data_IF_924098300620
#
_entry.id   IF_924098300620
#
_cell.length_a   1.000
_cell.length_b   1.000
_cell.length_c   1.000
_cell.angle_alpha   90.00
_cell.angle_beta   90.00
_cell.angle_gamma   90.00
#
_symmetry.space_group_name_H-M   'P 1'
#
loop_
_entity.id
_entity.type
_entity.pdbx_description
1 polymer ?
#
# COMPACT_ATOMS: atom_id res chain seq x y z
N UNK A 1 4.77 12.79 22.85
CA UNK A 1 4.97 13.28 21.47
C UNK A 1 3.75 13.03 20.49
N UNK A 2 3.90 14.08 19.88
CA UNK A 2 2.86 14.17 18.99
C UNK A 2 2.52 13.35 17.97
N UNK A 3 1.66 12.03 18.30
CA UNK A 3 1.48 11.64 17.12
C UNK A 3 1.68 11.66 15.50
N UNK A 4 1.87 11.37 15.09
CA UNK A 4 2.12 11.90 13.91
C UNK A 4 0.87 10.76 12.77
N UNK A 5 0.39 11.65 12.58
CA UNK A 5 -0.99 11.81 11.43
C UNK A 5 -0.60 10.93 10.17
N UNK A 6 0.43 10.33 9.47
CA UNK A 6 0.50 9.51 8.60
C UNK A 6 -0.50 9.09 8.22
N UNK A 7 -0.92 8.62 6.72
CA UNK A 7 -1.77 7.52 6.55
C UNK A 7 -1.16 6.85 5.03
N UNK A 8 -1.84 5.30 5.40
CA UNK A 8 -0.35 4.24 4.84
C UNK A 8 -1.83 3.88 3.61
N UNK A 9 -1.44 3.70 2.12
CA UNK A 9 -2.17 2.93 1.02
C UNK A 9 -1.74 1.98 0.27
N UNK A 10 -2.31 0.74 0.66
CA UNK A 10 -1.68 -0.49 0.22
C UNK A 10 -2.34 -1.27 -0.94
N UNK A 11 -1.31 -1.19 -2.39
CA UNK A 11 -1.88 -1.72 -3.51
C UNK A 11 -1.82 -3.20 -3.02
N UNK A 12 -2.99 -3.76 -2.99
CA UNK A 12 -3.36 -5.12 -2.41
C UNK A 12 -2.55 -6.41 -3.05
N UNK A 13 -3.21 -6.45 -4.44
CA UNK A 13 -2.88 -7.31 -5.47
C UNK A 13 -1.52 -7.23 -6.05
N UNK A 14 -0.29 -6.04 -5.97
CA UNK A 14 1.07 -6.06 -5.80
C UNK A 14 1.84 -6.85 -4.60
N UNK A 15 1.41 -6.35 -3.49
CA UNK A 15 1.46 -6.60 -2.14
C UNK A 15 2.01 -8.08 -2.28
N UNK A 16 0.15 -8.77 -2.20
CA UNK A 16 0.17 -9.96 -2.68
C UNK A 16 1.15 -10.65 -3.69
N UNK A 17 1.10 -10.52 -4.87
CA UNK A 17 1.57 -11.22 -5.86
C UNK A 17 3.14 -11.69 -5.67
N UNK A 18 3.61 -9.95 -5.24
CA UNK A 18 5.17 -10.08 -5.31
C UNK A 18 6.14 -10.89 -4.01
N UNK A 19 4.93 -10.92 -2.56
CA UNK A 19 5.11 -11.84 -1.44
C UNK A 19 5.00 -13.08 -1.51
N UNK A 20 4.24 -13.82 -2.54
CA UNK A 20 3.87 -15.17 -2.69
C UNK A 20 5.10 -15.35 -4.18
N UNK A 21 5.57 -15.07 -4.85
CA UNK A 21 6.55 -14.76 -5.96
C UNK A 21 7.85 -14.95 -5.19
N UNK A 22 7.94 -14.38 -3.94
CA UNK A 22 9.31 -14.65 -3.38
C UNK A 22 9.15 -15.27 -2.20
N UNK A 23 7.96 -16.78 -2.31
CA UNK A 23 7.77 -18.13 -1.36
C UNK A 23 7.58 -17.40 0.48
N UNK A 24 6.98 -16.00 0.61
CA UNK A 24 6.37 -16.01 1.53
C UNK A 24 4.88 -15.18 2.10
N UNK A 25 4.30 -14.71 3.10
CA UNK A 25 3.21 -14.53 3.12
C UNK A 25 3.27 -13.53 4.21
N UNK A 26 2.29 -11.83 3.72
CA UNK A 26 2.40 -11.11 5.15
C UNK A 26 1.57 -11.39 6.07
N UNK A 27 1.77 -11.02 7.35
CA UNK A 27 0.60 -11.20 8.81
C UNK A 27 0.03 -9.67 8.76
N UNK A 28 -1.02 -9.97 8.14
CA UNK A 28 -1.96 -8.76 8.16
C UNK A 28 -1.83 -7.92 9.37
N UNK A 29 -1.84 -8.74 10.47
CA UNK A 29 -2.03 -7.72 12.10
C UNK A 29 -0.54 -7.63 12.33
N UNK A 30 0.38 -8.10 11.63
CA UNK A 30 2.01 -7.53 12.24
C UNK A 30 2.34 -6.45 11.61
N UNK A 31 1.35 -6.49 9.92
CA UNK A 31 1.79 -5.70 9.62
C UNK A 31 1.32 -4.16 9.73
N UNK A 32 -0.03 -4.17 10.04
CA UNK A 32 -0.62 -2.86 10.50
C UNK A 32 -0.22 -2.28 11.47
N UNK A 33 0.48 -3.10 12.38
CA UNK A 33 1.21 -2.66 14.02
C UNK A 33 2.55 -1.95 14.10
N UNK A 34 3.24 -2.95 12.27
CA UNK A 34 4.44 -2.40 11.83
C UNK A 34 4.36 -1.16 10.90
N UNK A 35 3.10 -0.86 10.49
CA UNK A 35 3.06 0.73 9.86
C UNK A 35 2.82 1.78 10.83
N UNK A 36 1.84 1.57 11.84
CA UNK A 36 1.50 2.55 12.88
C UNK A 36 3.10 2.68 13.49
N UNK A 37 3.61 2.10 14.45
CA UNK A 37 5.13 1.98 15.15
C UNK A 37 5.51 2.88 14.59
N UNK A 38 6.16 1.94 13.03
CA UNK A 38 7.41 2.56 12.61
C UNK A 38 7.32 3.57 11.64
N UNK A 39 6.25 3.59 11.19
CA UNK A 39 5.34 5.09 10.22
C UNK A 39 4.59 5.91 10.77
N UNK A 40 4.25 5.80 11.76
CA UNK A 40 3.24 6.69 12.73
C UNK A 40 1.26 6.99 11.73
N UNK A 41 1.63 5.34 10.91
CA UNK A 41 0.52 5.30 10.08
C UNK A 41 -1.03 5.22 11.04
N UNK A 42 -1.54 6.29 11.56
CA UNK A 42 -3.43 6.34 12.22
C UNK A 42 -4.00 5.46 11.72
N UNK A 43 -4.08 5.45 9.72
CA UNK A 43 -5.27 5.49 8.81
C UNK A 43 -4.30 4.29 8.06
N UNK A 44 -4.43 2.97 7.76
CA UNK A 44 -4.37 2.06 6.66
C UNK A 44 -5.39 1.59 5.46
N UNK A 45 -5.39 1.83 4.46
CA UNK A 45 -6.30 1.69 3.16
C UNK A 45 -5.90 0.82 2.38
N UNK A 46 -6.01 -0.37 2.55
CA UNK A 46 -6.21 -1.75 1.57
C UNK A 46 -6.74 -1.57 0.36
N UNK A 47 -6.01 -1.75 -1.16
CA UNK A 47 -7.28 -1.52 -2.08
C UNK A 47 -7.34 -2.95 -2.93
N UNK A 48 -8.48 -3.04 -2.97
CA UNK A 48 -8.66 -4.28 -4.13
C UNK A 48 -9.10 -3.75 -5.29
N UNK A 49 -9.38 -5.09 -6.08
CA UNK A 49 -9.87 -5.23 -7.97
C UNK A 49 -11.83 -4.95 -7.01
N UNK A 50 -12.33 -5.80 -7.41
CA UNK A 50 -13.77 -6.09 -7.74
C UNK A 50 -14.09 -6.95 -6.28
N UNK A 51 -14.98 -6.75 -6.01
CA UNK A 51 -15.86 -7.75 -4.76
C UNK A 51 -15.82 -9.04 -5.49
N UNK A 52 -15.42 -9.76 -4.58
CA UNK A 52 -16.14 -10.89 -5.27
C UNK A 52 -15.78 -12.16 -3.99
N UNK A 53 -17.36 -12.86 -3.92
CA UNK A 53 -17.55 -13.82 -2.91
C UNK A 53 -16.77 -14.85 -2.60
N UNK A 54 -16.07 -14.83 -3.44
CA UNK A 54 -14.75 -16.31 -2.97
C UNK A 54 -13.77 -15.67 -2.24
N UNK A 55 -13.54 -14.50 -2.04
CA UNK A 55 -12.40 -13.92 -1.09
C UNK A 55 -13.47 -13.17 0.30
N UNK A 56 -14.54 -13.42 0.65
CA UNK A 56 -14.63 -13.35 2.29
C UNK A 56 -14.15 -13.62 2.89
N UNK A 57 -13.47 -14.55 3.36
CA UNK A 57 -12.40 -14.83 3.94
C UNK A 57 -11.18 -13.51 4.11
N UNK A 58 -11.00 -13.53 3.12
CA UNK A 58 -9.79 -12.43 2.59
C UNK A 58 -10.36 -11.14 3.52
N UNK A 59 -11.20 -11.00 3.16
CA UNK A 59 -11.90 -9.42 3.19
C UNK A 59 -12.00 -8.86 4.69
N UNK A 60 -12.50 -10.25 5.67
CA UNK A 60 -12.46 -10.06 6.79
C UNK A 60 -10.86 -9.74 7.51
N UNK A 61 -10.02 -10.84 6.94
CA UNK A 61 -8.43 -10.90 7.41
C UNK A 61 -8.17 -9.33 7.54
N UNK A 62 -8.41 -8.48 6.42
CA UNK A 62 -7.91 -7.14 5.60
C UNK A 62 -8.48 -6.11 7.04
N UNK A 63 -9.85 -6.51 7.41
CA UNK A 63 -11.04 -5.70 8.35
C UNK A 63 -10.27 -5.96 9.82
N UNK A 64 -10.25 -6.91 10.22
CA UNK A 64 -9.96 -8.27 11.44
C UNK A 64 -8.33 -6.82 12.13
N UNK A 65 -7.83 -6.91 10.75
CA UNK A 65 -6.19 -6.87 11.06
C UNK A 65 -5.93 -4.93 11.23
N UNK A 66 -6.91 -4.50 11.10
CA UNK A 66 -7.35 -2.99 11.13
C UNK A 66 -6.93 -2.04 10.26
N UNK A 67 -7.24 -2.43 9.12
CA UNK A 67 -6.91 -1.75 7.37
C UNK A 67 -8.70 -1.42 7.19
N UNK A 68 -8.87 -0.35 6.39
CA UNK A 68 -9.98 0.10 5.88
C UNK A 68 -9.84 -0.40 4.40
N UNK A 69 -10.75 -1.17 4.34
CA UNK A 69 -10.96 -2.17 2.91
C UNK A 69 -11.35 -0.58 1.33
N UNK A 70 -11.24 -0.89 0.51
CA UNK A 70 -11.38 -0.03 -0.46
C UNK A 70 -11.37 -0.92 -1.91
N UNK A 71 -12.38 -1.19 -2.49
CA UNK A 71 -12.97 -1.95 -3.68
C UNK A 71 -12.92 -0.44 -4.29
N UNK A 72 -12.63 -0.98 -6.03
CA UNK A 72 -12.17 -0.59 -6.99
C UNK A 72 -14.02 -0.10 -7.66
N UNK A 73 -14.69 1.00 -7.77
CA UNK A 73 -16.07 1.17 -8.72
C UNK A 73 -15.88 0.48 -9.75
N UNK A 74 -16.95 -0.38 -10.09
CA UNK A 74 -16.93 -1.10 -11.50
C UNK A 74 -17.97 -0.53 -11.99
N UNK A 75 -18.39 0.22 -13.60
CA UNK A 75 -19.56 0.28 -14.44
C UNK A 75 -20.22 -1.30 -14.51
N UNK A 76 -21.24 -1.53 -14.92
CA UNK A 76 -21.80 -2.62 -15.46
C UNK A 76 -21.07 -3.09 -17.03
N UNK A 77 -20.59 -1.81 -17.71
CA UNK A 77 -20.25 -2.11 -18.96
C UNK A 77 -18.26 -2.91 -18.73
N UNK A 78 -18.19 -2.55 -17.43
CA UNK A 78 -16.72 -2.83 -17.54
C UNK A 78 -16.92 -5.08 -16.67
N UNK A 79 -17.72 -5.27 -16.16
CA UNK A 79 -17.54 -6.36 -15.84
C UNK A 79 -17.17 -7.68 -16.88
N UNK A 80 -16.41 -8.47 -16.79
CA UNK A 80 -15.65 -9.36 -17.82
C UNK A 80 -14.75 -8.58 -18.82
N UNK A 81 -14.37 -7.63 -18.40
CA UNK A 81 -13.33 -6.65 -18.99
C UNK A 81 -11.87 -6.59 -18.79
N UNK A 82 -10.96 -6.61 -19.35
CA UNK A 82 -9.68 -6.76 -18.68
C UNK A 82 -9.46 -5.82 -17.53
N UNK A 83 -9.27 -6.13 -16.44
CA UNK A 83 -9.43 -5.36 -15.23
C UNK A 83 -8.71 -3.89 -15.49
N UNK A 84 -9.42 -3.05 -15.54
CA UNK A 84 -8.74 -1.71 -15.12
C UNK A 84 -8.29 -1.33 -14.26
N UNK A 85 -7.36 -0.27 -14.16
CA UNK A 85 -6.34 -0.08 -13.24
C UNK A 85 -6.98 0.29 -12.02
N UNK A 86 -6.29 -0.82 -10.85
CA UNK A 86 -6.39 -0.23 -9.60
C UNK A 86 -5.82 1.28 -9.04
N UNK A 87 -4.61 0.88 -9.82
CA UNK A 87 -3.49 2.40 -9.91
C UNK A 87 -4.29 3.34 -9.74
N UNK A 88 -5.20 3.84 -10.48
CA UNK A 88 -5.99 4.98 -10.89
C UNK A 88 -6.50 5.42 -9.85
N UNK A 89 -7.47 4.43 -8.87
CA UNK A 89 -7.77 4.57 -7.98
C UNK A 89 -7.08 4.85 -6.65
N UNK A 90 -6.45 4.26 -6.64
CA UNK A 90 -5.32 4.69 -5.52
C UNK A 90 -4.62 5.89 -5.66
N UNK A 91 -4.52 6.31 -6.96
CA UNK A 91 -3.48 8.18 -6.98
C UNK A 91 -4.32 8.77 -6.92
N UNK A 92 -5.99 8.58 -7.40
CA UNK A 92 -7.55 9.46 -6.71
C UNK A 92 -7.03 9.76 -5.28
N UNK A 93 -7.72 8.59 -4.82
CA UNK A 93 -8.20 8.29 -3.40
C UNK A 93 -6.59 8.82 -2.57
N UNK A 94 -5.33 8.57 -2.54
CA UNK A 94 -4.18 9.23 -2.36
C UNK A 94 -4.35 11.04 -2.59
N UNK A 95 -4.57 11.66 -3.64
CA UNK A 95 -4.41 12.86 -3.94
C UNK A 95 -5.47 13.70 -3.36
N UNK A 96 -6.56 12.98 -3.09
CA UNK A 96 -8.28 13.21 -2.84
C UNK A 96 -7.62 13.63 -0.99
N UNK A 97 -7.03 12.94 -0.33
CA UNK A 97 -6.79 12.83 0.60
C UNK A 97 -6.12 13.96 1.21
N UNK A 98 -4.70 13.55 0.31
CA UNK A 98 -3.54 15.17 0.58
C UNK A 98 -4.23 17.06 0.58
N UNK A 99 -5.75 16.65 -0.48
CA UNK A 99 -6.07 17.89 -0.54
C UNK A 99 -7.44 18.05 0.65
N UNK A 100 -8.44 17.23 0.55
CA UNK A 100 -9.70 17.92 1.92
C UNK A 100 -9.03 17.32 2.88
N UNK A 101 -8.11 16.47 3.53
CA UNK A 101 -7.96 15.95 5.03
C UNK A 101 -6.44 16.75 5.52
N UNK A 102 -7.27 17.89 6.27
CA UNK A 102 -6.28 18.59 6.58
C UNK A 102 -5.20 17.99 7.60
N UNK A 103 -5.76 16.76 8.57
CA UNK A 103 -4.98 16.30 9.35
C UNK A 103 -4.15 15.91 9.17
N UNK A 104 -4.13 14.73 8.02
CA UNK A 104 -3.24 13.85 7.53
C UNK A 104 -2.04 14.58 7.47
N UNK A 105 -0.81 14.07 7.43
CA UNK A 105 0.22 14.16 7.57
C UNK A 105 1.12 14.04 6.15
N UNK A 106 1.51 12.80 5.71
CA UNK A 106 2.45 12.15 5.10
C UNK A 106 2.01 10.97 4.72
N UNK A 107 2.15 10.58 3.44
CA UNK A 107 1.53 9.54 2.66
C UNK A 107 2.81 8.42 2.52
N UNK A 108 2.24 7.25 2.77
CA UNK A 108 2.89 5.92 2.98
C UNK A 108 2.59 5.09 1.49
N UNK A 109 3.14 4.93 0.99
CA UNK A 109 3.12 3.88 -0.15
C UNK A 109 3.15 2.64 -0.21
N UNK A 110 2.32 1.49 -0.33
CA UNK A 110 2.94 0.24 -0.44
C UNK A 110 2.40 -0.63 -1.52
N UNK A 111 3.85 -0.59 -2.89
CA UNK A 111 3.58 -0.97 -4.06
C UNK A 111 5.06 -1.10 -4.06
N UNK A 112 5.16 -1.53 -5.52
CA UNK A 112 6.84 -1.75 -6.51
C UNK A 112 6.40 -1.21 -7.65
N UNK A 113 5.21 -0.82 -8.06
CA UNK A 113 5.01 -0.84 -9.67
C UNK A 113 5.31 0.65 -9.99
N UNK A 114 5.88 1.00 -10.95
CA UNK A 114 5.84 2.34 -11.37
C UNK A 114 5.73 3.19 -11.77
N UNK A 115 3.77 3.03 -11.93
CA UNK A 115 2.61 3.50 -12.30
C UNK A 115 2.49 4.42 -11.76
N UNK A 116 3.15 4.84 -10.46
CA UNK A 116 3.00 5.23 -9.32
C UNK A 116 3.85 6.57 -9.29
N UNK A 117 5.36 6.36 -10.02
CA UNK A 117 6.67 7.24 -10.16
C UNK A 117 5.91 8.62 -9.82
N UNK A 118 5.02 8.99 -11.15
CA UNK A 118 4.97 10.67 -10.92
C UNK A 118 4.45 11.32 -9.74
N UNK A 119 3.23 10.11 -9.07
CA UNK A 119 2.68 11.14 -7.87
C UNK A 119 3.55 11.04 -6.63
N UNK A 120 4.10 10.48 -6.43
CA UNK A 120 5.57 9.97 -5.43
C UNK A 120 6.67 11.10 -5.35
N UNK A 121 6.78 10.99 -6.58
CA UNK A 121 8.14 12.08 -7.05
C UNK A 121 7.38 13.50 -6.75
N UNK A 122 5.80 14.21 -7.21
CA UNK A 122 4.96 15.22 -6.69
C UNK A 122 5.30 15.16 -5.56
N UNK A 123 4.63 14.14 -4.54
CA UNK A 123 4.34 14.30 -3.03
C UNK A 123 5.97 14.54 -2.43
N UNK A 124 6.82 14.12 -2.69
CA UNK A 124 8.13 14.45 -2.07
C UNK A 124 8.48 15.97 -2.49
N UNK A 125 8.60 16.53 -3.28
CA UNK A 125 8.27 17.76 -4.04
C UNK A 125 7.93 18.53 -2.80
N UNK A 126 6.22 18.38 -2.41
CA UNK A 126 5.59 19.15 -2.17
C UNK A 126 5.74 19.09 -0.31
N UNK A 127 6.60 18.18 0.24
CA UNK A 127 7.08 17.47 1.29
C UNK A 127 6.06 16.83 2.17
N UNK A 128 5.03 16.33 1.42
CA UNK A 128 3.96 15.04 1.59
C UNK A 128 4.05 13.72 1.99
N UNK A 129 5.78 13.15 1.61
CA UNK A 129 5.27 11.64 1.38
C UNK A 129 6.32 11.28 2.58
N UNK A 130 5.81 10.52 3.38
CA UNK A 130 7.01 9.64 4.02
C UNK A 130 7.50 8.75 3.57
N UNK A 131 7.16 7.46 3.12
CA UNK A 131 7.90 6.04 2.36
C UNK A 131 7.31 5.24 1.55
N UNK A 132 7.68 5.08 0.61
CA UNK A 132 7.30 3.90 -0.69
C UNK A 132 7.90 2.54 0.17
N UNK A 133 7.12 1.43 0.17
CA UNK A 133 7.58 0.05 0.96
C UNK A 133 6.85 -0.70 -0.40
N UNK A 134 8.03 -1.31 -0.82
CA UNK A 134 7.46 -2.23 -2.05
C UNK A 134 7.69 -3.41 -1.46
N UNK A 135 7.18 -4.58 -2.03
CA UNK A 135 7.25 -6.15 -1.84
C UNK A 135 8.09 -6.53 -1.83
N UNK A 136 8.95 -6.67 -2.77
CA UNK A 136 10.07 -6.86 -3.24
C UNK A 136 11.34 -6.43 -3.97
N UNK A 137 12.46 -6.30 -3.67
CA UNK A 137 13.75 -4.92 -4.35
C UNK A 137 13.89 -5.69 -5.56
N UNK A 138 13.45 -7.09 -6.21
CA UNK A 138 13.68 -7.41 -7.88
C UNK A 138 12.76 -6.92 -8.01
N UNK A 139 11.24 -7.20 -7.56
CA UNK A 139 10.45 -6.85 -8.72
C UNK A 139 9.80 -5.41 -8.47
N UNK A 140 10.40 -4.12 -8.00
CA UNK A 140 10.72 -3.03 -7.79
C UNK A 140 10.86 -2.18 -8.59
N UNK A 141 10.34 -1.36 -9.50
CA UNK A 141 10.54 -0.67 -10.60
C UNK A 141 11.29 0.49 -10.74
N UNK A 142 12.78 0.23 -11.74
CA UNK A 142 13.55 1.06 -12.00
C UNK A 142 13.62 2.55 -11.54
N UNK A 143 12.83 2.61 -11.84
CA UNK A 143 12.36 4.22 -11.80
C UNK A 143 12.66 4.73 -10.03
N UNK A 144 12.08 4.79 -9.38
CA UNK A 144 12.60 4.29 -7.73
C UNK A 144 13.81 4.58 -7.36
N UNK A 145 15.13 4.35 -7.96
CA UNK A 145 16.06 4.42 -8.27
C UNK A 145 16.54 5.73 -7.88
N UNK A 146 15.85 6.67 -8.30
CA UNK A 146 15.73 8.29 -8.44
C UNK A 146 16.39 8.37 -6.94
N UNK A 147 14.71 8.10 -5.79
CA UNK A 147 15.13 8.63 -4.79
C UNK A 147 15.86 8.06 -3.86
N UNK A 148 16.30 9.02 -3.20
CA UNK A 148 17.19 8.55 -1.65
C UNK A 148 16.49 7.43 -1.14
N UNK A 149 17.46 6.60 -0.07
CA UNK A 149 17.20 5.33 0.80
C UNK A 149 15.86 5.57 1.82
N UNK A 150 16.23 7.14 2.14
CA UNK A 150 14.95 7.41 2.88
C UNK A 150 13.92 7.58 3.01
N UNK A 151 13.42 7.45 0.98
CA UNK A 151 11.97 7.52 0.86
C UNK A 151 11.61 6.11 0.44
N UNK A 152 12.50 5.17 0.07
CA UNK A 152 12.11 3.30 -0.44
C UNK A 152 12.86 2.86 0.65
N UNK A 153 12.18 1.55 1.25
CA UNK A 153 12.36 0.42 1.65
C UNK A 153 11.57 -0.55 0.94
N UNK A 154 12.36 -1.88 1.29
CA UNK A 154 11.60 -3.14 0.61
C UNK A 154 10.95 -4.34 2.00
N UNK A 155 10.07 -4.85 1.87
CA UNK A 155 9.69 -5.79 3.01
C UNK A 155 10.27 -7.21 2.76
N UNK A 156 11.08 -7.71 2.15
CA UNK A 156 11.60 -8.30 1.68
C UNK A 156 12.84 -8.77 2.46
N UNK A 157 13.24 -6.87 2.92
CA UNK A 157 14.66 -7.11 3.59
C UNK A 157 14.59 -8.04 4.90
N UNK A 158 15.36 -8.44 5.56
CA UNK A 158 15.75 -9.73 6.39
C UNK A 158 15.01 -8.89 7.70
N UNK A 159 14.94 -8.02 8.14
CA UNK A 159 14.83 -7.64 9.52
C UNK A 159 13.14 -6.68 9.30
N UNK A 160 12.83 -6.75 8.51
CA UNK A 160 11.22 -6.14 7.87
C UNK A 160 10.57 -7.29 7.80
N UNK A 161 10.92 -8.55 7.04
CA UNK A 161 10.56 -9.39 6.53
C UNK A 161 10.02 -10.30 7.92
N UNK A 162 11.23 -10.83 8.78
CA UNK A 162 10.80 -11.19 9.72
C UNK A 162 9.66 -10.63 10.86
N UNK A 163 9.71 -9.06 10.96
CA UNK A 163 8.98 -8.73 12.01
C UNK A 163 7.08 -8.99 11.24
N UNK A 164 6.95 -8.91 10.06
CA UNK A 164 5.84 -9.22 9.29
C UNK A 164 5.48 -10.40 8.46
N UNK A 165 5.87 -11.30 8.70
CA UNK A 165 5.86 -12.47 7.52
C UNK A 165 5.33 -13.50 8.62
N UNK A 166 4.37 -14.18 8.24
CA UNK A 166 3.06 -15.21 8.73
C UNK A 166 4.41 -16.17 9.21
N UNK A 167 3.95 -16.55 10.40
CA UNK A 167 5.08 -17.66 10.82
C UNK A 167 4.64 -19.12 10.14
N UNK A 168 5.38 -19.96 9.80
CA UNK A 168 5.39 -21.04 9.09
C UNK A 168 4.68 -22.05 9.89
#
# INVERSE_FOLDING_TARGET
MKETNNQAFIDGQNLYMNTRASGWTVDLVKFRIYLREKYGAQKAYYFLGAVSEENQGLYELVQTAGFILVFREHSRAMIGKKKGNVDTDIVFTIMSKVIDDKDMKDVILVSGDGDYFKMVKYLIEKKRFCKLLAPNRHSTSSLYRVFTPRYVGFLNDKDTKKKISLAV
#
